data_IF_604704830740
#
_entry.id   IF_604704830740
#
_cell.length_a   1.000
_cell.length_b   1.000
_cell.length_c   1.000
_cell.angle_alpha   90.00
_cell.angle_beta   90.00
_cell.angle_gamma   90.00
#
_symmetry.space_group_name_H-M   'P 1'
#
loop_
_entity.id
_entity.type
_entity.pdbx_description
1 polymer ?
#
# COMPACT_ATOMS: atom_id res chain seq x y z
N UNK A 1 26.41 1.23 7.93
CA UNK A 1 26.47 1.04 6.43
C UNK A 1 24.78 0.49 5.85
N UNK A 2 24.48 1.24 4.93
CA UNK A 2 23.37 0.50 4.14
C UNK A 2 23.40 -0.93 3.80
N UNK A 3 22.11 -1.90 4.54
CA UNK A 3 21.66 -2.92 3.46
C UNK A 3 22.10 -2.52 1.81
N UNK A 4 22.96 -3.43 1.31
CA UNK A 4 23.07 -3.55 0.00
C UNK A 4 21.96 -4.99 -0.38
N UNK A 5 21.08 -4.88 -1.82
CA UNK A 5 20.61 -5.54 -2.45
C UNK A 5 21.22 -6.81 -3.25
N UNK A 6 22.33 -6.46 -3.53
CA UNK A 6 22.94 -6.92 -4.79
C UNK A 6 23.06 -8.49 -4.71
N UNK A 7 22.66 -8.97 -6.07
CA UNK A 7 22.61 -10.36 -5.99
C UNK A 7 21.58 -11.30 -4.95
N UNK A 8 20.63 -10.23 -5.36
CA UNK A 8 18.83 -10.98 -4.52
C UNK A 8 18.10 -10.12 -5.94
N UNK A 9 17.10 -11.21 -6.09
CA UNK A 9 15.46 -10.72 -6.40
C UNK A 9 14.76 -9.92 -5.52
N UNK A 10 14.53 -8.74 -6.06
CA UNK A 10 13.68 -8.02 -5.21
C UNK A 10 12.06 -7.85 -6.22
N UNK A 11 10.89 -8.41 -5.32
CA UNK A 11 9.62 -8.73 -6.24
C UNK A 11 8.89 -7.32 -4.88
N UNK A 12 8.20 -6.80 -5.69
CA UNK A 12 7.14 -6.29 -4.86
C UNK A 12 5.78 -6.79 -5.33
N UNK A 13 5.46 -6.85 -4.01
CA UNK A 13 3.85 -7.28 -4.50
C UNK A 13 2.85 -6.30 -3.22
N UNK A 14 1.94 -6.16 -4.02
CA UNK A 14 0.86 -5.44 -3.90
C UNK A 14 -0.03 -5.95 -2.20
N UNK A 15 0.15 -4.81 -1.01
CA UNK A 15 -0.65 -5.46 0.01
C UNK A 15 -2.28 -5.79 0.15
N UNK A 16 -2.59 -5.60 -1.62
CA UNK A 16 -4.21 -5.84 -1.77
C UNK A 16 -3.57 -7.35 -2.55
N UNK A 17 -3.16 -8.29 -2.52
CA UNK A 17 -2.54 -9.54 -3.24
C UNK A 17 -2.43 -10.17 -2.07
N UNK A 18 -2.44 -9.68 -0.72
CA UNK A 18 -2.03 -10.25 0.81
C UNK A 18 -3.40 -10.06 1.39
N UNK A 19 -4.14 -9.06 1.72
CA UNK A 19 -5.39 -8.58 2.22
C UNK A 19 -6.28 -8.09 1.71
N UNK A 20 -7.54 -7.90 1.99
CA UNK A 20 -8.53 -7.41 1.32
C UNK A 20 -8.70 -5.89 1.24
N UNK A 21 -7.93 -5.11 0.52
CA UNK A 21 -7.74 -4.11 0.68
C UNK A 21 -8.76 -3.34 -1.07
N UNK A 22 -9.52 -3.41 -1.31
CA UNK A 22 -10.07 -3.55 -2.22
C UNK A 22 -11.05 -1.46 -2.49
N UNK A 23 -11.24 -1.43 -0.94
CA UNK A 23 -12.22 -0.41 -0.74
C UNK A 23 -10.97 0.85 -0.30
N UNK A 24 -10.20 0.65 0.18
CA UNK A 24 -8.71 1.77 0.45
C UNK A 24 -8.22 2.22 -1.00
N UNK A 25 -7.88 0.84 -1.94
CA UNK A 25 -7.53 1.07 -3.45
C UNK A 25 -8.16 1.70 -4.23
N UNK A 26 -9.63 1.76 -4.05
CA UNK A 26 -10.78 2.28 -4.51
C UNK A 26 -10.66 3.95 -4.60
N UNK A 27 -10.39 4.17 -3.46
CA UNK A 27 -10.20 5.76 -2.83
C UNK A 27 -9.08 6.38 -3.30
N UNK A 28 -7.92 5.35 -2.88
CA UNK A 28 -6.37 5.75 -3.42
C UNK A 28 -6.62 5.93 -5.21
N UNK A 29 -7.43 5.27 -6.15
CA UNK A 29 -7.65 5.55 -7.56
C UNK A 29 -7.97 6.44 -8.12
N UNK A 30 -9.65 7.20 -6.98
CA UNK A 30 -10.16 8.12 -7.06
C UNK A 30 -8.93 9.73 -7.14
N UNK A 31 -8.06 9.62 -6.63
CA UNK A 31 -6.62 10.52 -6.19
C UNK A 31 -7.25 11.50 -5.29
N UNK A 32 -8.46 11.67 -4.38
CA UNK A 32 -8.12 12.01 -3.09
C UNK A 32 -7.79 11.25 -1.52
N UNK A 33 -6.51 12.37 -1.84
CA UNK A 33 -5.70 11.95 -0.34
C UNK A 33 -6.26 11.95 0.74
N UNK A 34 -7.25 13.02 0.91
CA UNK A 34 -8.08 13.03 2.38
C UNK A 34 -9.10 12.13 2.72
N UNK A 35 -10.02 11.38 1.69
CA UNK A 35 -10.71 10.24 1.59
C UNK A 35 -9.44 9.41 2.13
N UNK A 36 -8.62 9.16 1.34
CA UNK A 36 -8.07 8.24 1.74
C UNK A 36 -7.07 7.89 3.11
N UNK A 37 -6.56 8.89 3.50
CA UNK A 37 -6.17 9.21 5.19
C UNK A 37 -7.03 8.97 5.91
N UNK A 38 -8.37 9.70 5.84
CA UNK A 38 -9.27 9.59 6.68
C UNK A 38 -10.03 7.68 6.85
N UNK A 39 -10.23 7.17 6.03
CA UNK A 39 -10.28 5.80 5.64
C UNK A 39 -9.36 4.89 6.43
N UNK A 40 -7.93 5.34 6.08
CA UNK A 40 -6.97 4.53 7.31
C UNK A 40 -7.11 4.66 8.97
N UNK A 41 -7.63 6.15 9.12
CA UNK A 41 -7.75 6.58 10.51
C UNK A 41 -9.08 5.83 10.91
N UNK A 42 -10.05 5.32 10.62
CA UNK A 42 -10.91 4.62 10.75
C UNK A 42 -10.70 3.64 11.25
N UNK A 43 -9.80 2.87 10.54
CA UNK A 43 -9.18 1.22 10.97
C UNK A 43 -8.43 0.89 11.67
N UNK A 44 -7.27 1.85 12.72
CA UNK A 44 -7.08 1.93 13.50
C UNK A 44 -7.29 1.48 14.61
#
# INVERSE_FOLDING_TARGET
>A
MPATLDDKLVVAISSRALFDLEEENQVFDAGDAQAYMQLQLERL
#
